data_IF_244129832471
#
_entry.id   IF_244129832471
#
_cell.length_a   1.000
_cell.length_b   1.000
_cell.length_c   1.000
_cell.angle_alpha   90.00
_cell.angle_beta   90.00
_cell.angle_gamma   90.00
#
_symmetry.space_group_name_H-M   'P 1'
#
loop_
_entity.id
_entity.type
_entity.pdbx_description
1 polymer ?
#
# COMPACT_ATOMS: atom_id res chain seq x y z
N UNK A 1 -15.47 22.72 -16.21
CA UNK A 1 -16.05 20.87 -15.18
C UNK A 1 -15.49 21.21 -13.57
N UNK A 2 -16.44 20.84 -12.68
CA UNK A 2 -16.26 20.70 -11.23
C UNK A 2 -15.58 19.66 -10.89
N UNK A 3 -14.60 19.33 -10.24
CA UNK A 3 -14.14 18.77 -9.40
C UNK A 3 -15.01 18.58 -8.04
N UNK A 4 -15.29 17.39 -7.36
CA UNK A 4 -15.76 16.61 -6.65
C UNK A 4 -14.59 16.62 -5.16
N UNK A 5 -14.50 17.95 -4.47
CA UNK A 5 -13.41 17.53 -3.51
C UNK A 5 -13.85 16.88 -2.19
N UNK A 6 -15.12 16.81 -2.10
CA UNK A 6 -15.33 15.69 -0.94
C UNK A 6 -15.06 14.36 -0.74
N UNK A 7 -14.06 13.91 -0.23
CA UNK A 7 -13.58 12.91 -0.63
C UNK A 7 -14.03 11.84 1.07
N UNK A 8 -14.55 11.14 1.27
CA UNK A 8 -14.58 10.23 2.65
C UNK A 8 -13.18 9.50 3.09
N UNK A 9 -12.76 9.90 4.51
CA UNK A 9 -11.40 10.05 5.04
C UNK A 9 -11.22 8.24 5.05
N UNK A 10 -11.71 7.40 4.50
CA UNK A 10 -11.15 6.01 3.83
C UNK A 10 -11.33 5.81 2.35
N UNK A 11 -11.50 6.85 1.87
CA UNK A 11 -11.45 6.57 0.16
C UNK A 11 -9.98 7.61 -0.17
N UNK A 12 -10.41 7.68 -2.00
CA UNK A 12 -9.41 8.25 -2.17
C UNK A 12 -9.97 8.73 -3.73
N UNK A 13 -9.56 9.95 -4.22
CA UNK A 13 -10.43 9.75 -5.95
C UNK A 13 -8.95 10.47 -6.64
N UNK A 14 -9.08 10.39 -8.06
CA UNK A 14 -8.35 10.89 -8.81
C UNK A 14 -8.75 11.54 -10.15
N UNK A 15 -8.18 12.62 -10.49
CA UNK A 15 -8.81 13.30 -11.65
C UNK A 15 -7.62 13.43 -12.78
N UNK A 16 -8.10 12.68 -13.74
CA UNK A 16 -6.95 12.86 -15.09
C UNK A 16 -7.45 14.13 -15.99
N UNK A 17 -6.50 14.79 -16.32
CA UNK A 17 -6.37 16.12 -16.74
C UNK A 17 -5.52 16.08 -18.30
N UNK A 18 -6.45 16.58 -18.82
CA UNK A 18 -5.99 17.00 -20.20
C UNK A 18 -6.14 17.89 -21.08
N UNK A 19 -5.16 18.87 -21.15
CA UNK A 19 -4.60 20.14 -21.30
C UNK A 19 -4.46 20.22 -23.11
N UNK A 20 -5.35 20.98 -23.37
CA UNK A 20 -5.85 20.88 -25.09
C UNK A 20 -4.25 20.96 -25.61
N UNK A 21 -2.97 21.43 -25.59
CA UNK A 21 -2.45 21.14 -26.00
C UNK A 21 -0.83 20.34 -26.10
N UNK A 22 -1.83 19.43 -24.81
CA UNK A 22 -1.02 18.25 -23.96
C UNK A 22 0.02 17.36 -25.05
N UNK A 23 -0.74 16.69 -25.73
CA UNK A 23 -0.22 16.00 -26.64
C UNK A 23 -1.32 16.22 -27.87
N UNK A 24 -0.77 15.80 -29.46
CA UNK A 24 -1.43 15.29 -30.21
C UNK A 24 -2.10 14.53 -30.33
N UNK A 25 -3.05 14.57 -31.38
CA UNK A 25 -3.89 13.28 -31.78
C UNK A 25 -5.53 13.17 -30.76
N UNK A 26 -6.28 12.54 -31.08
CA UNK A 26 -7.62 12.56 -30.70
C UNK A 26 -8.33 12.01 -29.50
N UNK A 27 -7.42 11.07 -28.63
CA UNK A 27 -7.85 10.28 -27.75
C UNK A 27 -6.78 9.93 -27.11
N UNK A 28 -6.67 10.34 -25.77
CA UNK A 28 -5.31 9.31 -24.93
C UNK A 28 -6.45 8.12 -23.73
N UNK A 29 -5.70 7.44 -23.68
CA UNK A 29 -6.18 6.15 -22.59
C UNK A 29 -6.10 6.67 -21.75
N UNK A 30 -6.25 6.23 -20.55
CA UNK A 30 -6.37 6.37 -19.08
C UNK A 30 -6.75 4.75 -18.41
N UNK A 31 -5.18 4.47 -18.06
CA UNK A 31 -5.46 2.76 -17.47
C UNK A 31 -5.21 3.17 -15.74
N UNK A 32 -6.03 2.39 -14.76
CA UNK A 32 -5.97 2.23 -13.50
C UNK A 32 -5.60 1.02 -12.89
N UNK A 33 -4.26 0.57 -12.69
CA UNK A 33 -3.88 -0.66 -12.30
C UNK A 33 -4.24 -1.67 -13.84
N UNK A 34 -4.24 -1.49 -14.76
CA UNK A 34 -4.31 -2.39 -16.04
C UNK A 34 -5.82 -2.32 -16.60
N UNK A 35 -6.58 -1.56 -16.00
CA UNK A 35 -8.22 -1.73 -16.42
C UNK A 35 -8.37 -0.16 -16.89
N UNK A 36 -9.22 -0.33 -18.08
CA UNK A 36 -9.87 1.69 -18.75
C UNK A 36 -10.53 2.02 -17.85
N UNK A 37 -10.18 3.25 -18.03
CA UNK A 37 -11.23 3.97 -16.85
C UNK A 37 -11.84 4.59 -18.37
N UNK A 38 -11.23 5.36 -19.13
CA UNK A 38 -11.41 6.73 -19.82
C UNK A 38 -10.78 6.78 -20.81
N UNK A 39 -11.25 7.79 -22.31
CA UNK A 39 -10.20 8.32 -23.21
C UNK A 39 -10.50 9.45 -23.00
N UNK A 40 -9.52 10.32 -22.79
CA UNK A 40 -9.59 11.92 -22.49
C UNK A 40 -9.32 12.39 -24.32
N UNK A 41 -10.20 13.13 -24.77
CA UNK A 41 -9.86 14.41 -25.63
C UNK A 41 -9.60 15.53 -25.17
N UNK A 42 -8.85 16.34 -26.12
CA UNK A 42 -8.25 17.43 -26.02
C UNK A 42 -9.25 18.46 -24.90
N UNK A 43 -8.52 19.39 -24.22
CA UNK A 43 -9.57 20.56 -22.96
C UNK A 43 -10.26 19.31 -22.07
N UNK A 44 -10.13 17.80 -21.51
CA UNK A 44 -11.24 17.26 -20.95
C UNK A 44 -10.79 16.67 -19.91
N UNK A 45 -11.34 16.51 -18.57
CA UNK A 45 -10.88 15.76 -17.53
C UNK A 45 -12.08 14.29 -16.84
N UNK A 46 -11.18 14.00 -16.77
CA UNK A 46 -12.09 12.61 -15.74
C UNK A 46 -12.07 12.61 -14.04
N UNK A 47 -12.95 12.43 -13.15
CA UNK A 47 -12.62 12.37 -12.07
C UNK A 47 -13.29 10.85 -11.82
N UNK A 48 -12.18 9.78 -10.61
CA UNK A 48 -12.83 8.28 -10.73
C UNK A 48 -12.65 8.38 -8.66
N UNK A 49 -13.15 7.60 -8.38
CA UNK A 49 -12.65 7.19 -7.70
C UNK A 49 -11.61 5.92 -7.35
N UNK A 50 -10.57 6.45 -6.71
CA UNK A 50 -9.39 4.81 -6.49
C UNK A 50 -9.06 4.40 -5.03
N UNK A 51 -8.15 3.34 -5.29
CA UNK A 51 -7.87 3.06 -3.93
C UNK A 51 -6.99 3.62 -3.39
N UNK A 52 -7.08 3.58 -1.95
CA UNK A 52 -6.05 4.63 -1.21
C UNK A 52 -4.59 3.66 -1.53
N UNK A 53 -3.42 4.35 -1.26
CA UNK A 53 -2.38 3.43 -1.54
C UNK A 53 -1.54 3.72 -2.71
N UNK A 54 -1.25 3.28 -2.87
CA UNK A 54 -0.34 3.13 -4.73
C UNK A 54 -1.31 2.95 -5.27
N UNK A 55 -1.04 3.69 -6.20
CA UNK A 55 -1.95 2.79 -7.77
C UNK A 55 -0.90 2.99 -9.25
N UNK A 56 -0.77 2.09 -10.20
CA UNK A 56 -0.26 2.08 -10.99
C UNK A 56 -1.52 2.83 -12.31
N UNK A 57 -0.94 4.07 -12.48
CA UNK A 57 -1.49 4.98 -13.67
C UNK A 57 -0.64 4.61 -15.20
N UNK A 58 -1.46 4.91 -15.90
CA UNK A 58 -1.15 4.59 -17.79
C UNK A 58 -2.09 5.39 -18.20
N UNK A 59 -1.09 6.03 -19.39
CA UNK A 59 -1.91 7.36 -20.23
C UNK A 59 -1.23 6.82 -21.54
N UNK A 60 -2.14 6.45 -22.52
CA UNK A 60 -1.68 5.68 -23.96
C UNK A 60 -2.37 6.09 -24.95
N UNK A 61 -1.98 6.52 -26.38
CA UNK A 61 -3.22 6.25 -27.13
C UNK A 61 -3.06 5.03 -27.19
N UNK A 62 -4.30 4.98 -28.37
CA UNK A 62 -4.76 3.56 -28.88
C UNK A 62 -4.17 2.62 -29.59
N UNK A 63 -3.69 1.57 -29.33
CA UNK A 63 -2.78 0.60 -30.40
C UNK A 63 -3.27 -0.78 -30.51
N UNK A 64 -4.13 -0.96 -31.59
CA UNK A 64 -4.38 -1.93 -31.94
C UNK A 64 -3.65 -3.10 -32.28
N UNK A 65 -2.40 -2.54 -32.84
CA UNK A 65 -1.07 -3.71 -33.23
C UNK A 65 -0.57 -4.46 -32.07
N UNK A 66 -0.82 -4.03 -30.75
CA UNK A 66 0.09 -4.37 -29.06
C UNK A 66 -1.38 -5.02 -28.90
N UNK A 67 -2.57 -5.30 -29.19
CA UNK A 67 -3.57 -5.63 -28.74
C UNK A 67 -4.08 -4.89 -27.44
N UNK A 68 -3.56 -3.82 -27.15
CA UNK A 68 -4.11 -3.51 -25.38
C UNK A 68 -2.52 -3.87 -24.35
N UNK A 69 -1.64 -4.39 -24.74
CA UNK A 69 -0.77 -5.54 -24.05
C UNK A 69 -0.24 -4.07 -23.04
N UNK A 70 0.40 -2.79 -23.68
CA UNK A 70 0.96 -1.91 -22.86
C UNK A 70 0.42 -1.59 -21.87
N UNK A 71 -0.89 -1.60 -21.57
CA UNK A 71 -2.15 -1.61 -20.38
C UNK A 71 -1.20 -1.97 -18.88
N UNK A 72 -0.59 -3.84 -19.36
CA UNK A 72 -0.19 -4.32 -18.44
C UNK A 72 1.23 -4.47 -18.15
N UNK A 73 2.17 -3.31 -19.00
CA UNK A 73 3.36 -3.77 -19.02
C UNK A 73 4.18 -2.11 -18.70
N UNK A 74 3.13 -1.19 -19.04
CA UNK A 74 3.63 0.50 -18.72
C UNK A 74 2.85 0.83 -17.93
N UNK A 75 3.06 1.78 -17.04
CA UNK A 75 2.74 2.96 -16.22
C UNK A 75 3.73 3.25 -15.30
N UNK A 76 3.21 4.02 -14.34
CA UNK A 76 4.18 4.59 -13.06
C UNK A 76 2.94 4.77 -12.02
N UNK A 77 3.89 4.27 -10.75
CA UNK A 77 3.17 3.87 -9.58
C UNK A 77 3.14 5.83 -8.78
N UNK A 78 1.99 6.00 -8.68
CA UNK A 78 1.28 7.17 -8.10
C UNK A 78 0.65 6.61 -6.48
N UNK A 79 1.05 7.49 -5.68
CA UNK A 79 0.65 7.71 -4.22
C UNK A 79 -1.06 8.26 -4.50
N UNK A 80 -2.10 7.93 -3.94
CA UNK A 80 -3.33 8.31 -3.58
C UNK A 80 -3.66 8.15 -2.56
N UNK A 81 -3.37 9.24 -1.53
CA UNK A 81 -3.73 9.05 -0.12
C UNK A 81 -5.07 9.08 0.39
N UNK A 82 -5.56 8.68 1.10
CA UNK A 82 -7.07 8.63 1.94
C UNK A 82 -7.61 10.56 2.56
N UNK A 83 -8.66 9.91 1.92
CA UNK A 83 -9.62 11.65 2.59
C UNK A 83 -8.97 12.40 1.49
N UNK A 84 -8.23 12.29 0.35
CA UNK A 84 -7.94 13.21 -0.69
C UNK A 84 -7.96 13.33 -2.32
N UNK A 85 -8.09 14.21 -3.22
CA UNK A 85 -7.78 14.20 -4.70
C UNK A 85 -7.04 14.42 -5.03
N UNK A 86 -6.44 13.56 -5.69
CA UNK A 86 -5.15 13.40 -6.66
C UNK A 86 -5.27 13.70 -8.03
N UNK A 87 -4.20 14.64 -8.65
CA UNK A 87 -4.18 15.45 -9.53
C UNK A 87 -3.04 14.83 -10.43
N UNK A 88 -3.80 14.37 -11.69
CA UNK A 88 -2.90 13.39 -12.92
C UNK A 88 -2.99 14.81 -13.97
N UNK A 89 -1.97 15.32 -15.05
CA UNK A 89 -1.84 16.22 -15.84
C UNK A 89 -1.21 14.79 -16.86
N UNK A 90 -1.68 14.49 -18.19
CA UNK A 90 -1.37 14.35 -19.63
C UNK A 90 -0.42 15.55 -19.32
N UNK A 91 0.70 14.31 -20.33
CA UNK A 91 2.05 15.48 -20.90
C UNK A 91 2.52 14.13 -22.04
N UNK A 92 3.48 14.71 -22.35
CA UNK A 92 4.19 13.87 -23.20
C UNK A 92 5.83 13.37 -23.02
N UNK A 93 6.22 12.16 -23.13
CA UNK A 93 7.93 12.04 -22.90
C UNK A 93 8.68 12.47 -24.20
N UNK A 94 9.69 12.32 -23.87
CA UNK A 94 10.50 13.20 -25.45
C UNK A 94 10.75 12.52 -26.47
N UNK A 95 9.82 10.87 -26.57
CA UNK A 95 9.35 10.34 -27.87
C UNK A 95 8.01 10.87 -28.56
N UNK A 96 7.50 11.72 -27.76
CA UNK A 96 6.18 12.39 -27.56
C UNK A 96 4.94 11.45 -27.51
N UNK A 97 5.26 10.22 -26.91
CA UNK A 97 3.79 9.08 -25.97
C UNK A 97 3.56 10.00 -24.89
N UNK A 98 2.32 9.56 -24.41
CA UNK A 98 1.62 10.38 -23.56
C UNK A 98 2.37 9.55 -22.56
N UNK A 99 2.17 10.51 -20.75
CA UNK A 99 2.66 10.21 -19.78
C UNK A 99 1.74 10.97 -19.07
N UNK A 100 2.05 11.01 -17.50
CA UNK A 100 1.38 11.47 -16.55
C UNK A 100 2.30 12.05 -15.30
N UNK A 101 1.76 13.31 -15.50
CA UNK A 101 2.50 13.83 -14.33
C UNK A 101 1.76 14.39 -13.08
N UNK A 102 2.01 13.39 -11.94
CA UNK A 102 1.31 14.39 -10.15
C UNK A 102 1.55 15.99 -10.11
N UNK A 103 0.15 16.60 -10.22
CA UNK A 103 0.02 17.56 -10.25
C UNK A 103 -0.09 18.13 -8.15
N UNK A 104 0.19 18.73 -7.32
CA UNK A 104 -0.45 19.54 -6.73
C UNK A 104 -2.06 20.32 -6.37
N UNK A 105 -1.97 19.90 -5.42
CA UNK A 105 -4.24 20.27 -5.06
C UNK A 105 -4.55 21.43 -5.93
N UNK A 106 -3.84 22.33 -5.67
CA UNK A 106 -3.96 23.96 -5.93
C UNK A 106 -3.79 24.25 -7.54
N UNK A 107 -2.59 23.36 -8.29
CA UNK A 107 -2.10 23.63 -9.55
C UNK A 107 -3.12 22.41 -10.69
N UNK A 108 -3.79 21.62 -9.79
CA UNK A 108 -4.42 20.75 -10.58
C UNK A 108 -5.84 21.08 -10.26
N UNK A 109 -6.49 21.65 -9.36
CA UNK A 109 -7.79 22.29 -9.39
C UNK A 109 -7.82 23.67 -10.53
N UNK A 110 -6.71 24.42 -10.65
CA UNK A 110 -6.42 25.35 -11.23
C UNK A 110 -6.70 24.95 -12.77
N UNK A 111 -6.61 24.02 -13.39
CA UNK A 111 -5.83 23.03 -14.42
C UNK A 111 -7.35 22.75 -14.78
N UNK A 112 -8.11 21.84 -13.58
CA UNK A 112 -9.46 21.56 -14.01
C UNK A 112 -10.56 22.64 -14.37
N UNK A 113 -10.28 23.42 -13.75
CA UNK A 113 -11.39 24.51 -13.80
C UNK A 113 -11.62 25.34 -15.29
N UNK A 114 -10.44 24.99 -16.15
CA UNK A 114 -10.21 25.59 -17.73
C UNK A 114 -10.52 24.14 -18.51
N UNK A 115 -10.70 23.18 -18.09
CA UNK A 115 -11.56 21.81 -18.63
C UNK A 115 -12.44 21.37 -18.58
N UNK A 116 -13.13 20.68 -19.25
CA UNK A 116 -14.52 19.87 -19.31
C UNK A 116 -14.90 18.61 -19.31
N UNK A 117 -15.45 18.35 -17.87
CA UNK A 117 -15.69 16.75 -17.72
C UNK A 117 -16.49 15.94 -19.12
N UNK A 118 -15.86 14.86 -18.67
CA UNK A 118 -16.09 13.67 -19.59
C UNK A 118 -16.65 12.84 -18.90
N UNK A 119 -17.73 12.62 -19.87
CA UNK A 119 -18.33 11.16 -19.16
C UNK A 119 -19.06 10.07 -20.48
N UNK A 120 -18.68 10.20 -21.51
CA UNK A 120 -18.74 9.51 -22.54
C UNK A 120 -18.54 8.48 -23.11
N UNK A 121 -17.29 7.76 -21.67
CA UNK A 121 -17.31 6.62 -21.90
C UNK A 121 -17.32 5.53 -20.74
N UNK A 122 -17.54 4.65 -20.80
CA UNK A 122 -18.00 3.69 -19.67
C UNK A 122 -16.79 3.14 -19.20
N UNK A 123 -15.94 3.30 -18.09
CA UNK A 123 -15.24 2.41 -17.54
C UNK A 123 -15.24 1.14 -17.21
N UNK A 124 -14.11 0.33 -16.89
CA UNK A 124 -14.17 -1.10 -16.91
C UNK A 124 -13.45 -0.88 -15.31
N UNK A 125 -12.98 -0.21 -14.65
CA UNK A 125 -12.37 -0.27 -13.28
C UNK A 125 -13.46 -0.33 -12.44
N UNK A 126 -12.53 -1.68 -11.58
CA UNK A 126 -13.95 -2.18 -10.72
C UNK A 126 -12.61 -1.71 -9.52
N UNK A 127 -12.90 -1.36 -8.43
CA UNK A 127 -12.18 -0.82 -6.87
C UNK A 127 -12.76 -2.31 -6.59
N UNK A 128 -10.79 -3.12 -6.83
CA UNK A 128 -10.91 -4.51 -5.56
C UNK A 128 -9.89 -3.76 -4.67
N UNK A 129 -10.00 -3.22 -4.04
CA UNK A 129 -9.03 -2.68 -2.71
C UNK A 129 -8.82 -3.21 -2.11
N UNK A 130 -7.17 -3.78 -1.63
CA UNK A 130 -6.87 -4.44 -0.84
C UNK A 130 -6.22 -3.67 0.28
N UNK A 131 -6.73 -3.70 1.78
CA UNK A 131 -6.70 -3.16 2.78
C UNK A 131 -6.20 -3.63 3.77
N UNK A 132 -5.56 -2.76 4.70
CA UNK A 132 -5.01 -3.72 6.10
C UNK A 132 -6.66 -4.14 7.01
N UNK A 133 -6.96 -4.83 7.22
CA UNK A 133 -8.08 -5.63 7.62
C UNK A 133 -7.76 -5.43 9.47
N UNK A 134 -6.74 -6.28 9.81
CA UNK A 134 -6.21 -6.46 11.26
C UNK A 134 -4.87 -6.70 11.27
N UNK A 135 -4.59 -5.97 12.39
CA UNK A 135 -2.51 -6.33 12.89
C UNK A 135 -2.95 -6.87 14.27
N UNK A 136 -2.19 -7.96 13.95
CA UNK A 136 -1.73 -8.52 15.41
C UNK A 136 -0.07 -8.11 15.89
N UNK A 137 0.06 -7.92 16.84
CA UNK A 137 1.18 -7.42 17.77
C UNK A 137 1.55 -8.45 18.59
N UNK A 138 2.74 -8.44 18.34
CA UNK A 138 3.63 -9.67 19.33
C UNK A 138 4.74 -9.12 19.67
N UNK A 139 5.00 -9.45 20.86
CA UNK A 139 6.30 -8.99 21.53
C UNK A 139 7.71 -10.06 21.53
N UNK A 140 8.42 -9.97 20.93
CA UNK A 140 9.78 -10.48 20.66
C UNK A 140 10.45 -11.24 21.97
N UNK A 141 10.37 -10.89 22.76
CA UNK A 141 10.37 -11.09 24.45
C UNK A 141 9.56 -12.74 24.69
N UNK A 142 8.27 -12.95 24.36
CA UNK A 142 7.22 -13.94 24.06
C UNK A 142 7.92 -14.64 23.26
N UNK A 143 8.21 -14.34 22.48
CA UNK A 143 8.74 -15.77 21.26
C UNK A 143 9.55 -15.87 21.68
N UNK A 144 10.64 -15.18 21.42
CA UNK A 144 11.66 -15.98 21.35
C UNK A 144 13.09 -15.32 22.80
N UNK A 145 14.32 -16.50 23.28
CA UNK A 145 14.88 -15.95 24.06
C UNK A 145 15.48 -14.51 23.57
N UNK A 146 16.57 -13.67 24.46
CA UNK A 146 17.57 -12.75 23.86
C UNK A 146 17.96 -13.46 22.59
N UNK A 147 18.74 -12.86 21.61
CA UNK A 147 19.28 -13.03 20.30
C UNK A 147 19.10 -14.34 19.63
N UNK A 148 17.59 -14.69 20.07
CA UNK A 148 17.44 -16.08 19.39
C UNK A 148 16.52 -15.66 18.00
N UNK A 149 16.31 -16.75 16.96
CA UNK A 149 15.50 -15.94 15.73
C UNK A 149 14.71 -17.52 15.01
N UNK A 150 15.04 -18.54 15.48
CA UNK A 150 15.12 -20.00 15.01
C UNK A 150 13.52 -20.78 15.26
N UNK A 151 13.08 -21.50 15.13
CA UNK A 151 12.00 -21.97 14.69
C UNK A 151 12.09 -23.01 16.08
N UNK A 152 13.31 -23.48 16.38
CA UNK A 152 13.68 -24.31 17.62
C UNK A 152 14.02 -23.78 18.45
N UNK A 153 14.28 -22.79 18.98
CA UNK A 153 14.52 -21.67 20.14
C UNK A 153 13.17 -20.88 20.79
N UNK A 154 12.64 -20.90 19.80
CA UNK A 154 11.37 -20.16 19.88
C UNK A 154 10.50 -20.89 20.96
N UNK A 155 10.01 -19.91 22.12
CA UNK A 155 9.66 -20.04 23.66
C UNK A 155 7.97 -20.95 23.14
N UNK A 156 7.51 -21.76 23.75
CA UNK A 156 6.16 -22.54 23.92
C UNK A 156 5.39 -21.69 23.83
N UNK A 157 5.24 -20.39 24.75
CA UNK A 157 4.32 -19.57 24.51
C UNK A 157 4.19 -18.95 23.16
N UNK A 158 5.68 -18.35 23.05
CA UNK A 158 5.20 -17.99 21.20
C UNK A 158 4.65 -18.91 20.44
N UNK A 159 5.14 -20.11 20.40
CA UNK A 159 4.22 -20.86 19.28
C UNK A 159 2.88 -21.05 19.35
N UNK A 160 2.56 -21.03 20.85
CA UNK A 160 0.81 -20.83 21.34
C UNK A 160 0.10 -19.90 20.92
N UNK A 161 0.72 -18.67 20.84
CA UNK A 161 0.47 -17.10 20.81
C UNK A 161 0.45 -17.12 19.13
N UNK A 162 0.95 -17.24 18.20
CA UNK A 162 0.89 -17.56 16.91
C UNK A 162 -0.27 -18.85 16.17
N UNK A 163 -0.48 -20.24 17.04
CA UNK A 163 -1.70 -20.97 17.13
C UNK A 163 -2.87 -20.20 17.18
N UNK A 164 -2.73 -18.92 18.25
CA UNK A 164 -4.35 -18.56 18.13
C UNK A 164 -4.38 -17.57 17.06
N UNK A 165 -3.12 -16.46 16.98
CA UNK A 165 -3.47 -15.97 15.58
C UNK A 165 -3.89 -16.49 14.43
N UNK A 166 -3.28 -17.80 14.20
CA UNK A 166 -3.66 -18.62 13.09
C UNK A 166 -5.10 -18.86 12.89
N UNK A 167 -5.70 -19.50 14.06
CA UNK A 167 -6.87 -19.81 14.63
C UNK A 167 -7.96 -18.52 14.36
N UNK A 168 -7.58 -17.50 14.80
CA UNK A 168 -8.19 -16.38 14.49
C UNK A 168 -8.86 -15.59 13.35
N UNK A 169 -7.52 -15.77 12.09
CA UNK A 169 -7.35 -15.96 11.06
C UNK A 169 -8.10 -16.38 9.80
N UNK A 170 -8.26 -17.76 10.76
CA UNK A 170 -9.56 -18.75 9.63
C UNK A 170 -10.49 -19.06 10.48
N UNK A 171 -10.70 -18.70 11.45
CA UNK A 171 -12.11 -18.46 11.74
C UNK A 171 -12.77 -16.93 11.10
N UNK A 172 -11.87 -16.01 10.59
CA UNK A 172 -12.53 -14.92 9.83
C UNK A 172 -13.65 -14.94 9.10
N UNK A 173 -14.40 -14.27 9.04
CA UNK A 173 -15.17 -14.06 7.72
C UNK A 173 -14.96 -13.15 6.82
N UNK A 174 -13.53 -12.34 7.01
CA UNK A 174 -13.15 -11.33 6.05
C UNK A 174 -12.27 -12.18 5.10
N UNK A 175 -12.49 -11.62 3.77
CA UNK A 175 -11.87 -11.87 2.74
C UNK A 175 -10.48 -11.27 3.00
N UNK A 176 -8.78 -12.76 3.00
CA UNK A 176 -8.14 -12.25 3.89
C UNK A 176 -7.26 -12.83 2.18
N UNK A 177 -6.72 -11.66 1.53
CA UNK A 177 -6.11 -11.51 0.61
C UNK A 177 -4.46 -12.10 0.35
N UNK A 178 -3.75 -11.24 1.12
CA UNK A 178 -2.62 -11.46 1.74
C UNK A 178 -2.37 -11.28 3.34
N UNK A 179 -0.92 -12.16 3.69
CA UNK A 179 -0.68 -11.93 4.99
C UNK A 179 0.77 -11.13 5.33
N UNK A 180 1.01 -9.61 5.59
CA UNK A 180 2.32 -9.89 5.93
C UNK A 180 2.88 -9.44 7.64
N UNK A 181 4.20 -10.54 7.52
CA UNK A 181 4.43 -10.74 8.81
C UNK A 181 5.79 -9.53 8.65
N UNK A 182 5.72 -8.74 10.16
CA UNK A 182 6.96 -7.68 9.89
C UNK A 182 7.44 -7.69 10.72
N UNK A 183 8.92 -8.31 11.23
CA UNK A 183 9.76 -7.98 12.73
C UNK A 183 10.63 -6.50 12.36
N UNK A 184 10.81 -6.48 13.73
CA UNK A 184 11.27 -5.01 14.27
C UNK A 184 11.88 -5.30 15.43
N UNK A 185 13.32 -4.01 15.23
CA UNK A 185 13.95 -4.15 16.66
C UNK A 185 13.77 -3.16 17.14
N UNK A 186 14.81 -3.02 18.12
CA UNK A 186 14.88 -1.36 19.06
C UNK A 186 16.52 -1.01 17.94
N UNK A 187 16.71 0.42 18.40
CA UNK A 187 17.58 1.12 17.62
C UNK A 187 19.35 0.82 18.06
N UNK A 188 19.62 -0.66 19.37
CA UNK A 188 20.76 -0.89 19.59
C UNK A 188 21.49 -2.01 18.71
N UNK A 189 22.45 -2.04 18.70
CA UNK A 189 23.17 -2.37 17.36
C UNK A 189 23.62 -1.75 16.46
N UNK A 190 23.78 -2.43 15.29
CA UNK A 190 24.32 -1.97 14.12
C UNK A 190 22.73 -2.21 12.77
N UNK A 191 22.60 -1.63 12.28
CA UNK A 191 21.87 -1.74 11.35
C UNK A 191 21.57 -2.76 10.67
N UNK A 192 22.96 -3.20 9.96
CA UNK A 192 22.76 -5.01 9.62
C UNK A 192 22.85 -6.00 10.28
N UNK A 193 23.13 -5.82 11.00
CA UNK A 193 22.67 -6.88 12.45
C UNK A 193 21.22 -6.68 12.91
N UNK A 194 20.57 -5.68 13.04
CA UNK A 194 19.22 -5.58 13.41
C UNK A 194 18.17 -6.07 12.09
N UNK A 195 18.64 -5.22 10.80
CA UNK A 195 17.75 -5.70 9.68
C UNK A 195 18.09 -7.75 9.37
N UNK A 196 19.23 -8.07 9.69
CA UNK A 196 19.20 -9.65 9.70
C UNK A 196 18.29 -10.31 10.81
N UNK A 197 18.51 -9.91 12.03
CA UNK A 197 17.57 -10.39 12.93
C UNK A 197 16.27 -10.31 12.84
N UNK A 198 15.61 -9.06 12.78
CA UNK A 198 13.90 -8.97 12.31
C UNK A 198 13.85 -9.56 11.02
N UNK A 199 14.41 -9.61 9.64
CA UNK A 199 14.48 -10.72 8.97
C UNK A 199 13.85 -11.97 9.20
N UNK A 200 15.07 -12.19 9.97
CA UNK A 200 14.71 -14.00 10.37
C UNK A 200 13.58 -14.56 11.41
N UNK A 201 13.31 -13.21 12.28
CA UNK A 201 12.62 -13.69 12.90
C UNK A 201 11.06 -13.64 12.30
N UNK A 202 10.96 -12.98 11.50
CA UNK A 202 9.88 -12.68 10.53
C UNK A 202 9.50 -13.64 9.75
N UNK A 203 10.51 -14.27 9.33
CA UNK A 203 10.92 -15.78 8.67
C UNK A 203 9.84 -17.17 9.57
N UNK A 204 10.49 -17.16 10.58
CA UNK A 204 10.28 -17.72 11.67
C UNK A 204 8.87 -17.71 12.07
N UNK A 205 8.28 -16.62 12.11
CA UNK A 205 7.05 -16.32 12.47
C UNK A 205 6.27 -16.85 11.20
N UNK A 206 6.55 -16.29 10.15
CA UNK A 206 6.09 -17.09 8.94
C UNK A 206 5.77 -18.62 8.95
N UNK A 207 6.84 -19.36 9.40
CA UNK A 207 6.58 -21.02 9.71
C UNK A 207 6.19 -21.36 10.65
N UNK A 208 5.90 -20.94 11.45
CA UNK A 208 4.79 -20.81 12.70
C UNK A 208 3.67 -20.76 12.24
N UNK A 209 3.21 -20.01 11.04
CA UNK A 209 1.83 -19.41 11.01
C UNK A 209 1.40 -20.85 9.88
N UNK A 210 2.66 -21.20 9.11
CA UNK A 210 2.00 -22.48 7.98
C UNK A 210 2.02 -23.64 8.57
N UNK A 211 2.74 -23.94 10.08
CA UNK A 211 2.76 -25.01 10.52
C UNK A 211 1.16 -24.92 11.41
N UNK A 212 0.36 -23.93 11.67
CA UNK A 212 -0.81 -23.69 12.14
C UNK A 212 -1.77 -23.72 11.07
N UNK A 213 -1.71 -24.17 9.86
CA UNK A 213 -2.01 -24.95 8.26
C UNK A 213 -3.10 -23.85 7.80
N UNK A 214 -2.24 -22.40 7.13
CA UNK A 214 -2.47 -21.38 7.19
C UNK A 214 -2.08 -21.33 5.59
N UNK A 215 -2.13 -21.47 4.39
CA UNK A 215 -1.34 -21.66 3.37
C UNK A 215 -0.29 -20.29 3.21
N UNK A 216 1.14 -21.03 2.73
CA UNK A 216 2.34 -20.31 2.79
C UNK A 216 2.41 -19.40 1.44
N UNK A 217 1.68 -19.89 0.55
CA UNK A 217 1.74 -18.51 -0.85
C UNK A 217 0.78 -17.37 -0.71
N UNK A 218 0.18 -17.08 0.50
CA UNK A 218 -0.38 -15.65 1.22
C UNK A 218 -0.14 -15.17 1.89
N UNK A 219 1.70 -15.71 2.60
CA UNK A 219 2.31 -15.18 3.55
C UNK A 219 3.53 -14.46 3.27
N UNK A 220 4.00 -13.34 3.65
CA UNK A 220 4.93 -12.70 3.31
C UNK A 220 6.01 -12.52 4.31
N UNK A 221 7.13 -12.05 4.57
CA UNK A 221 8.11 -11.96 5.43
C UNK A 221 8.93 -10.88 5.38
N UNK A 222 9.18 -10.27 6.05
CA UNK A 222 10.17 -8.51 6.18
C UNK A 222 10.71 -8.30 7.24
N UNK A 223 11.56 -8.20 7.24
CA UNK A 223 12.48 -7.43 8.60
C UNK A 223 12.50 -6.12 7.92
N UNK A 224 12.26 -4.73 8.98
CA UNK A 224 13.14 -3.21 9.29
C UNK A 224 13.69 -3.27 9.98
N UNK A 225 14.42 -3.89 11.08
CA UNK A 225 15.54 -3.67 11.83
C UNK A 225 14.76 -2.73 12.99
N UNK A 226 15.11 -1.47 13.11
CA UNK A 226 14.71 -0.42 13.95
C UNK A 226 14.21 0.84 13.01
N UNK A 227 13.78 0.81 11.52
CA UNK A 227 13.63 2.03 11.34
C UNK A 227 11.84 2.05 11.00
N UNK A 228 11.15 1.90 11.94
CA UNK A 228 10.03 1.91 12.37
C UNK A 228 9.59 1.89 13.99
N UNK A 229 10.03 2.68 14.74
CA UNK A 229 10.27 2.70 16.03
C UNK A 229 8.73 2.77 16.78
N UNK A 230 8.89 2.31 17.30
CA UNK A 230 6.91 3.64 18.01
C UNK A 230 7.50 4.21 19.30
N UNK A 231 9.08 3.64 20.08
CA UNK A 231 9.39 4.39 20.79
C UNK A 231 10.82 5.13 20.47
N UNK A 232 10.63 6.29 19.99
CA UNK A 232 12.13 7.00 19.75
C UNK A 232 13.05 7.66 20.45
N UNK A 233 12.55 7.82 21.53
CA UNK A 233 13.31 8.91 22.44
C UNK A 233 13.82 8.44 23.98
N UNK A 234 13.76 6.94 23.70
CA UNK A 234 14.39 6.16 25.08
C UNK A 234 15.51 6.31 25.19
N UNK A 235 16.56 6.47 24.55
CA UNK A 235 18.09 7.06 24.30
C UNK A 235 18.14 8.23 25.12
N UNK A 236 17.33 9.13 24.27
CA UNK A 236 17.16 10.79 25.02
C UNK A 236 16.66 10.93 26.54
N UNK A 237 15.75 10.27 26.68
CA UNK A 237 15.44 9.73 28.10
C UNK A 237 16.05 9.27 29.43
N UNK A 238 17.07 8.03 28.78
CA UNK A 238 17.77 7.37 29.52
C UNK A 238 19.40 7.37 29.36
N UNK A 239 20.31 8.33 29.22
CA UNK A 239 21.12 8.13 27.99
C UNK A 239 22.33 7.52 29.10
N UNK A 240 22.66 7.08 29.83
CA UNK A 240 23.37 6.29 31.10
C UNK A 240 23.18 5.05 32.07
N UNK A 241 21.21 5.12 31.58
CA UNK A 241 20.92 3.93 32.74
C UNK A 241 20.34 2.32 31.15
N UNK A 242 20.90 2.03 30.93
CA UNK A 242 21.13 0.83 29.91
C UNK A 242 19.73 -0.23 30.14
N UNK A 243 19.87 -0.53 31.70
CA UNK A 243 18.31 -1.45 31.84
C UNK A 243 16.99 -0.54 31.93
N UNK A 244 16.57 1.03 32.17
CA UNK A 244 16.27 1.69 31.93
C UNK A 244 15.39 1.88 30.46
N UNK A 245 16.74 1.87 29.67
CA UNK A 245 16.57 2.19 28.07
C UNK A 245 15.66 0.88 27.64
N UNK A 246 16.12 -0.36 28.16
CA UNK A 246 15.86 -1.61 27.11
C UNK A 246 14.56 -1.79 27.94
N UNK A 247 13.87 -1.19 29.31
CA UNK A 247 12.63 -1.54 29.27
C UNK A 247 11.90 -0.47 28.45
N UNK A 248 12.54 0.69 28.41
CA UNK A 248 11.55 2.02 27.42
C UNK A 248 11.50 1.48 26.00
N UNK A 249 12.42 1.02 25.30
CA UNK A 249 12.66 0.27 24.00
C UNK A 249 11.84 -0.96 23.86
N UNK A 250 10.42 -1.71 24.44
CA UNK A 250 10.52 -2.86 24.76
C UNK A 250 9.42 -2.93 23.45
N UNK A 251 8.93 -1.88 23.62
CA UNK A 251 7.94 -2.10 22.25
C UNK A 251 8.46 -2.02 21.35
N UNK A 252 9.25 -1.66 20.65
CA UNK A 252 9.96 -1.74 19.40
C UNK A 252 10.21 -2.90 18.82
N UNK A 253 11.00 -3.86 20.25
CA UNK A 253 11.00 -5.47 19.84
C UNK A 253 10.03 -6.30 19.56
N UNK A 254 8.95 -6.65 18.32
CA UNK A 254 8.04 -7.43 17.61
C UNK A 254 8.15 -7.58 16.50
N UNK A 255 7.31 -8.60 16.21
CA UNK A 255 6.47 -9.08 14.98
C UNK A 255 5.19 -8.66 14.81
N UNK A 256 4.96 -7.49 13.84
CA UNK A 256 3.50 -7.46 13.74
C UNK A 256 2.83 -8.57 12.59
N UNK A 257 1.54 -9.03 12.92
CA UNK A 257 1.27 -10.26 11.16
C UNK A 257 -0.09 -8.76 10.97
N UNK A 258 0.07 -8.57 9.47
CA UNK A 258 -0.99 -7.73 8.96
C UNK A 258 -1.88 -8.58 8.14
N UNK A 259 -3.51 -8.88 8.20
CA UNK A 259 -4.09 -9.13 6.79
C UNK A 259 -4.45 -7.99 6.41
N UNK A 260 -4.22 -8.20 5.21
CA UNK A 260 -5.20 -7.85 3.77
C UNK A 260 -5.86 -8.76 3.11
N UNK A 261 -6.82 -7.52 2.99
CA UNK A 261 -8.22 -7.86 2.42
C UNK A 261 -8.91 -6.66 1.48
N UNK A 262 -9.92 -7.48 0.83
CA UNK A 262 -11.00 -6.32 0.17
C UNK A 262 -11.84 -5.64 1.57
N UNK A 263 -11.79 -4.47 1.51
CA UNK A 263 -12.49 -3.78 2.08
C UNK A 263 -14.29 -3.99 1.97
N UNK A 264 -14.85 -4.33 2.98
CA UNK A 264 -16.66 -4.62 3.09
C UNK A 264 -16.97 -3.66 2.12
N UNK A 265 -17.57 -3.57 1.04
CA UNK A 265 -18.18 -2.01 0.26
C UNK A 265 -19.48 -1.49 1.35
N UNK A 266 -19.00 -0.37 1.47
CA UNK A 266 -20.29 0.38 2.34
C UNK A 266 -21.45 -0.19 1.84
N UNK A 267 -22.63 -0.22 2.52
CA UNK A 267 -23.74 -0.71 2.51
C UNK A 267 -24.87 0.51 1.36
N UNK A 268 -24.83 0.54 0.34
CA UNK A 268 -25.78 1.57 0.03
C UNK A 268 -25.13 2.51 -0.88
N UNK A 269 -24.77 2.92 -1.86
CA UNK A 269 -24.87 3.82 -2.53
C UNK A 269 -25.46 2.66 -4.21
N UNK A 270 -27.19 3.04 -4.36
CA UNK A 270 -27.50 2.86 -5.33
C UNK A 270 -27.52 4.25 -5.65
#
# INVERSE_FOLDING_TARGET
GKVNTSVDANAASAVFLRPVDAVPGQAVNIFVNGEYLTSLTPGGFKQSATCVGSNRLTASYTDVSTRYLEKERQGQSFATPAGSVSYFQVGADASGKPTLQQLDATAGQALADQLKQQGHTLPRVQLNCVVPLKTYTLQASALFPFDKSDYASMLAQGKEEIRKVAQDIAASKAKVDRIEVVGHTDPEGSHAYNQALSQRRAETVRTALTQSQLPSSSINAHGRGEQQLLVSDCRARFPRDAKQRMACDQPNRRVEITLYGQAEAAPGSN
#
